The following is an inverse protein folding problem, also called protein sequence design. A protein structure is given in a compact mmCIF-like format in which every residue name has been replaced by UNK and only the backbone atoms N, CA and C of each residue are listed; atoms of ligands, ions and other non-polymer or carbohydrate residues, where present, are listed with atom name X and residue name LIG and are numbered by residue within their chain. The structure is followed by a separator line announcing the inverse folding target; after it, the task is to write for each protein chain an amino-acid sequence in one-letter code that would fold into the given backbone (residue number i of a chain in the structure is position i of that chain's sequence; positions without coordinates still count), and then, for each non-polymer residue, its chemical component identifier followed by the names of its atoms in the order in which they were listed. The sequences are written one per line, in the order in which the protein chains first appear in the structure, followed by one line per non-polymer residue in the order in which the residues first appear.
data_IF_491002448131
#
_entry.id   IF_491002448131
#
_cell.length_a   1.000
_cell.length_b   1.000
_cell.length_c   1.000
_cell.angle_alpha   90.00
_cell.angle_beta   90.00
_cell.angle_gamma   90.00
#
_symmetry.space_group_name_H-M   'P 1'
#
loop_
_entity.id
_entity.type
_entity.pdbx_description
1 polymer ?
#
# COMPACT_ATOMS: atom_id res chain seq x y z
N UNK A 1 -6.78 20.31 0.03
CA UNK A 1 -6.34 19.10 -0.78
C UNK A 1 -6.99 17.94 0.23
N UNK A 2 -7.35 17.20 -0.26
CA UNK A 2 -7.90 15.84 0.53
C UNK A 2 -7.10 14.78 0.75
N UNK A 3 -7.18 13.91 1.92
CA UNK A 3 -6.27 12.55 2.34
C UNK A 3 -6.85 11.80 1.49
N UNK A 4 -6.07 10.47 0.47
CA UNK A 4 -6.58 9.09 0.56
C UNK A 4 -5.25 8.43 0.71
N UNK A 5 -6.05 7.15 1.13
CA UNK A 5 -5.13 5.97 1.26
C UNK A 5 -5.29 5.20 -0.01
N UNK A 6 -3.26 4.83 -0.09
CA UNK A 6 -3.15 4.06 -0.99
C UNK A 6 -3.20 2.74 -0.81
N UNK A 7 -4.09 1.82 -0.98
CA UNK A 7 -3.75 0.39 -0.46
C UNK A 7 -3.52 -0.64 -1.09
N UNK A 8 -2.24 -1.50 -0.85
CA UNK A 8 -1.32 -2.44 -1.86
C UNK A 8 -1.72 -3.07 -1.95
N UNK A 9 -2.34 -4.08 -2.80
CA UNK A 9 -2.97 -6.11 -3.12
C UNK A 9 -1.63 -6.52 -3.79
N UNK A 10 -1.66 -7.79 -3.60
CA UNK A 10 -0.83 -8.64 -4.11
C UNK A 10 0.54 -8.17 -5.18
N UNK A 11 1.10 -8.29 -5.84
CA UNK A 11 2.66 -7.90 -5.95
C UNK A 11 3.29 -8.86 -5.12
N UNK A 12 4.42 -8.74 -5.27
CA UNK A 12 5.58 -9.34 -4.48
C UNK A 12 6.18 -8.31 -3.13
N UNK A 13 6.27 -8.96 -2.17
CA UNK A 13 6.53 -8.47 -0.84
C UNK A 13 7.88 -8.36 -0.39
N UNK A 14 8.50 -7.13 -1.52
CA UNK A 14 10.24 -6.96 -1.39
C UNK A 14 10.94 -7.06 0.05
N UNK A 15 10.23 -6.57 1.23
CA UNK A 15 10.63 -6.13 2.33
C UNK A 15 11.07 -7.93 2.80
N UNK A 16 10.28 -8.39 2.33
CA UNK A 16 10.29 -10.51 3.03
C UNK A 16 11.12 -10.96 1.72
N UNK A 17 10.91 -10.54 0.81
CA UNK A 17 11.56 -11.58 -0.02
C UNK A 17 12.91 -10.91 -0.86
N UNK A 18 13.47 -9.85 -0.53
CA UNK A 18 14.21 -8.78 -0.77
C UNK A 18 15.69 -9.93 0.32
N UNK A 19 16.28 -11.01 -0.49
CA UNK A 19 17.09 -11.65 0.20
C UNK A 19 18.55 -11.53 -1.35
N UNK A 20 18.92 -10.02 -1.07
CA UNK A 20 19.95 -10.10 -1.72
C UNK A 20 19.80 -9.74 -3.54
N UNK A 21 18.57 -9.69 -4.03
CA UNK A 21 18.69 -10.33 -5.47
C UNK A 21 18.89 -8.98 -6.21
N UNK A 22 19.19 -8.73 -7.38
CA UNK A 22 19.28 -7.49 -8.27
C UNK A 22 17.92 -6.87 -8.29
N UNK A 23 16.88 -8.24 -9.01
CA UNK A 23 15.59 -7.32 -9.25
C UNK A 23 14.93 -6.74 -7.87
N UNK A 24 15.21 -7.50 -6.56
CA UNK A 24 14.42 -6.54 -5.73
C UNK A 24 15.53 -5.69 -5.35
N UNK A 25 16.30 -5.56 -5.39
CA UNK A 25 16.88 -4.39 -5.10
C UNK A 25 16.73 -3.11 -6.32
N UNK A 26 16.52 -3.33 -7.41
CA UNK A 26 15.88 -2.29 -8.45
C UNK A 26 14.77 -2.01 -8.24
N UNK A 27 13.90 -2.83 -7.54
CA UNK A 27 12.63 -2.88 -7.32
C UNK A 27 12.16 -1.86 -6.20
N UNK A 28 12.94 -1.98 -4.97
CA UNK A 28 13.14 -1.48 -4.08
C UNK A 28 13.70 0.53 -4.33
N UNK A 29 14.59 0.53 -5.06
CA UNK A 29 14.89 1.74 -5.78
C UNK A 29 14.04 2.41 -6.34
N UNK A 30 13.35 1.81 -7.03
CA UNK A 30 11.47 2.02 -8.26
C UNK A 30 10.83 2.76 -6.70
N UNK A 31 10.51 2.25 -5.77
CA UNK A 31 9.70 2.81 -4.69
C UNK A 31 10.22 3.77 -4.31
N UNK A 32 11.56 3.61 -3.92
CA UNK A 32 11.99 4.72 -2.94
C UNK A 32 11.75 6.14 -4.03
N UNK A 33 12.06 6.17 -5.49
CA UNK A 33 12.09 7.05 -6.42
C UNK A 33 10.43 7.52 -6.33
N UNK A 34 9.52 6.65 -6.62
CA UNK A 34 8.37 6.95 -6.57
C UNK A 34 7.74 7.86 -5.18
N UNK A 35 8.34 7.53 -4.38
CA UNK A 35 8.09 8.00 -3.06
C UNK A 35 8.42 9.31 -2.84
N UNK A 36 10.27 9.79 -3.06
CA UNK A 36 10.55 10.88 -3.41
C UNK A 36 9.50 12.01 -4.09
N UNK A 37 9.55 11.30 -5.16
CA UNK A 37 8.93 12.20 -6.76
C UNK A 37 7.19 12.45 -5.62
N UNK A 38 6.64 11.92 -5.10
CA UNK A 38 5.14 12.38 -4.16
C UNK A 38 5.92 13.13 -3.06
N UNK A 39 7.12 13.00 -2.67
CA UNK A 39 7.48 14.28 -1.30
C UNK A 39 7.84 15.69 -1.72
N UNK A 40 8.57 15.77 -3.17
CA UNK A 40 8.71 16.60 -3.57
C UNK A 40 7.45 17.31 -4.60
N UNK A 41 6.52 16.75 -4.66
CA UNK A 41 5.16 17.45 -4.95
C UNK A 41 4.38 17.53 -4.47
N UNK A 42 4.15 17.21 -3.10
CA UNK A 42 3.28 17.57 -1.85
C UNK A 42 2.66 16.51 -1.72
N UNK A 43 2.62 15.75 -2.03
CA UNK A 43 1.45 14.67 -1.76
C UNK A 43 1.70 13.55 -1.15
N UNK A 44 2.44 13.63 -0.69
CA UNK A 44 3.25 12.28 0.38
C UNK A 44 2.87 12.62 2.08
N UNK A 45 2.36 11.91 2.75
CA UNK A 45 1.85 11.55 4.06
C UNK A 45 2.69 10.68 4.87
N UNK A 46 2.35 9.79 4.45
CA UNK A 46 2.84 8.42 4.85
C UNK A 46 2.80 7.10 4.67
N UNK A 47 3.41 6.03 5.21
CA UNK A 47 4.06 4.67 4.53
C UNK A 47 3.77 4.02 5.42
N UNK A 48 3.98 2.68 5.30
CA UNK A 48 4.17 1.48 5.87
C UNK A 48 3.91 0.38 5.67
N UNK A 49 4.88 -1.19 5.08
CA UNK A 49 4.90 -2.09 4.47
C UNK A 49 3.89 -3.09 5.82
N UNK A 50 3.52 -4.13 5.32
CA UNK A 50 2.66 -4.50 6.47
C UNK A 50 3.51 -6.23 6.25
N UNK A 51 3.45 -7.06 7.18
CA UNK A 51 4.42 -8.37 7.21
C UNK A 51 2.80 -8.85 7.14
N UNK A 52 3.51 -10.20 6.18
CA UNK A 52 2.34 -11.52 5.46
C UNK A 52 1.74 -12.44 6.95
N UNK A 53 1.88 -11.68 7.88
CA UNK A 53 1.49 -12.48 8.74
C UNK A 53 0.57 -11.51 9.70
N UNK A 54 0.06 -12.60 10.94
CA UNK A 54 -1.26 -11.33 11.86
C UNK A 54 -2.50 -12.35 12.43
N UNK A 55 -3.52 -11.42 12.70
CA UNK A 55 -4.27 -12.61 13.23
C UNK A 55 -5.97 -11.93 12.91
N UNK A 56 -7.24 -12.71 12.90
CA UNK A 56 -8.55 -11.94 13.07
C UNK A 56 -9.05 -12.42 14.08
N UNK A 57 -9.71 -10.96 14.56
CA UNK A 57 -10.74 -11.08 15.57
C UNK A 57 -12.03 -10.83 15.08
N UNK A 58 -12.91 -12.12 15.06
CA UNK A 58 -14.42 -11.96 14.14
C UNK A 58 -15.36 -12.35 15.29
N UNK A 59 -16.47 -11.16 14.54
CA UNK A 59 -17.86 -11.29 15.35
C UNK A 59 -18.19 -10.87 17.04
N UNK A 60 -18.99 -10.59 17.49
CA UNK A 60 -19.22 -10.26 18.94
C UNK A 60 -18.88 -11.40 20.26
N UNK A 61 -18.37 -12.60 19.98
CA UNK A 61 -18.08 -13.38 20.48
C UNK A 61 -16.00 -13.40 20.11
N UNK A 62 -15.99 -12.53 19.07
CA UNK A 62 -14.38 -12.15 19.61
C UNK A 62 -13.68 -12.83 18.89
N UNK A 63 -14.00 -14.07 18.45
CA UNK A 63 -12.99 -15.46 17.58
C UNK A 63 -11.85 -14.84 17.07
N UNK A 64 -10.94 -15.31 17.69
CA UNK A 64 -9.58 -14.97 17.19
C UNK A 64 -9.00 -16.08 15.95
N UNK A 65 -8.42 -15.96 15.66
CA UNK A 65 -8.05 -16.87 14.35
C UNK A 65 -6.86 -16.53 13.57
N UNK A 66 -6.15 -16.87 13.24
CA UNK A 66 -4.63 -16.87 12.19
C UNK A 66 -4.67 -15.84 11.12
N UNK A 67 -4.23 -14.94 10.59
CA UNK A 67 -4.72 -14.45 9.43
C UNK A 67 -3.45 -14.18 8.48
N UNK A 68 -3.65 -13.39 7.32
CA UNK A 68 -4.86 -13.31 6.69
C UNK A 68 -4.58 -14.51 5.96
N UNK A 69 -6.34 -15.19 5.36
CA UNK A 69 -7.01 -15.76 5.33
C UNK A 69 -6.92 -15.26 3.75
N UNK A 70 -6.39 -15.20 2.88
CA UNK A 70 -6.89 -13.86 1.56
C UNK A 70 -5.67 -15.04 0.56
N UNK A 71 -5.90 -15.08 -0.77
CA UNK A 71 -5.40 -15.45 -1.58
C UNK A 71 -3.91 -14.08 -1.79
N UNK A 72 -2.70 -14.92 -2.75
CA UNK A 72 -1.77 -14.45 -2.49
C UNK A 72 -2.29 -12.87 -3.74
N UNK A 73 -2.96 -12.51 -4.42
CA UNK A 73 -3.43 -11.34 -4.75
C UNK A 73 -4.18 -10.36 -4.34
N UNK A 74 -4.30 -10.55 -3.16
CA UNK A 74 -5.79 -9.66 -2.33
C UNK A 74 -5.01 -9.59 -0.80
N UNK A 75 -3.94 -10.04 -0.98
CA UNK A 75 -3.22 -9.95 0.43
C UNK A 75 -2.56 -8.06 0.35
N UNK A 76 -3.53 -7.37 1.36
CA UNK A 76 -2.65 -6.19 1.67
C UNK A 76 -0.78 -6.28 2.37
N UNK A 77 -0.27 -5.87 1.53
CA UNK A 77 1.38 -5.74 1.27
C UNK A 77 1.63 -4.28 2.17
N UNK A 78 0.71 -3.26 2.47
CA UNK A 78 1.14 -1.97 2.72
C UNK A 78 0.38 -0.91 2.79
N UNK A 79 0.48 0.02 3.17
CA UNK A 79 -0.72 1.48 2.55
C UNK A 79 0.74 2.59 2.39
N UNK A 80 0.14 3.46 1.90
CA UNK A 80 0.41 4.91 1.41
C UNK A 80 -0.54 6.19 1.75
N UNK A 81 -0.39 6.70 2.39
CA UNK A 81 -1.44 8.07 2.42
C UNK A 81 -0.66 9.24 1.77
N UNK A 82 -1.65 10.04 0.78
CA UNK A 82 -1.46 10.95 0.33
C UNK A 82 -2.49 11.80 0.12
N UNK A 83 -2.09 13.35 0.06
CA UNK A 83 -3.07 14.42 -0.73
C UNK A 83 -2.85 14.36 -1.93
N UNK A 84 -4.45 14.54 -2.10
CA UNK A 84 -4.84 15.18 -3.40
C UNK A 84 -5.97 15.80 -3.68
N UNK A 85 -5.93 16.18 -4.96
CA UNK A 85 -7.05 17.22 -5.25
C UNK A 85 -8.74 16.48 -4.90
N UNK A 86 -9.07 15.36 -5.42
CA UNK A 86 -9.72 14.59 -5.15
C UNK A 86 -9.63 12.86 -5.84
N UNK A 87 -10.00 12.15 -5.78
CA UNK A 87 -10.28 10.88 -5.89
C UNK A 87 -9.48 10.39 -7.22
N UNK A 88 -9.89 11.26 -8.16
CA UNK A 88 -9.03 10.94 -9.71
C UNK A 88 -7.39 11.32 -9.62
N UNK A 89 -7.54 12.74 -8.92
CA UNK A 89 -6.33 12.93 -9.03
C UNK A 89 -5.27 11.91 -7.90
N UNK A 90 -5.99 11.24 -6.86
CA UNK A 90 -4.95 10.15 -5.87
C UNK A 90 -5.25 9.00 -7.00
N UNK A 91 -6.40 8.32 -8.07
CA UNK A 91 -6.01 7.90 -8.84
C UNK A 91 -4.94 7.78 -9.88
N UNK A 92 -4.62 9.02 -10.59
CA UNK A 92 -3.43 9.51 -11.30
C UNK A 92 -2.16 9.43 -10.64
N UNK A 93 -2.42 9.54 -9.52
CA UNK A 93 -0.80 9.47 -8.69
C UNK A 93 -0.52 7.70 -8.76
N UNK A 94 -1.83 6.83 -7.65
CA UNK A 94 -1.28 5.59 -7.90
C UNK A 94 -0.83 4.91 -8.89
N UNK A 95 -1.11 5.93 -10.35
CA UNK A 95 -0.59 4.96 -11.43
C UNK A 95 1.06 4.78 -11.27
N UNK A 96 2.03 5.49 -10.87
CA UNK A 96 2.85 5.42 -11.02
C UNK A 96 3.70 4.73 -9.89
N UNK A 97 2.73 3.80 -9.14
CA UNK A 97 3.18 2.65 -8.53
C UNK A 97 3.71 1.63 -9.09
N UNK A 98 5.26 1.01 -8.32
CA UNK A 98 6.35 -0.41 -9.51
C UNK A 98 5.24 -1.28 -8.75
N UNK A 99 4.04 -0.91 -8.14
CA UNK A 99 3.45 -2.38 -7.91
C UNK A 99 3.02 -3.14 -9.18
N UNK A 100 2.65 -2.32 -9.95
CA UNK A 100 2.01 -2.81 -11.41
C UNK A 100 2.90 -3.61 -12.09
N UNK A 101 4.39 -3.43 -11.86
CA UNK A 101 5.11 -4.13 -12.70
C UNK A 101 5.32 -5.67 -12.11
N UNK A 102 4.53 -5.63 -10.95
CA UNK A 102 4.60 -6.94 -10.34
C UNK A 102 2.84 -7.58 -10.29
N UNK A 103 2.29 -7.24 -11.36
CA UNK A 103 0.98 -7.61 -10.80
C UNK A 103 -0.17 -7.37 -10.12
N UNK A 104 0.38 -6.48 -8.92
CA UNK A 104 -0.37 -6.08 -7.88
C UNK A 104 -1.16 -4.77 -8.21
N UNK A 105 -2.02 -4.61 -7.22
CA UNK A 105 -2.96 -3.83 -7.85
C UNK A 105 -3.25 -2.79 -6.23
N UNK A 106 -3.60 -1.28 -6.56
CA UNK A 106 -3.81 -0.53 -5.67
C UNK A 106 -5.34 0.08 -5.61
N UNK A 107 -5.95 0.03 -4.05
CA UNK A 107 -7.38 0.22 -4.17
C UNK A 107 -6.91 1.82 -3.45
N UNK A 108 -7.40 2.96 -3.70
CA UNK A 108 -7.74 3.48 -3.81
C UNK A 108 -9.19 4.20 -2.64
N UNK A 109 -8.90 4.86 -1.51
CA UNK A 109 -9.61 4.91 -0.67
C UNK A 109 -10.05 6.76 -0.28
N UNK A 110 -10.48 6.92 -0.36
CA UNK A 110 -10.86 8.51 0.57
C UNK A 110 -10.75 8.39 1.76
N UNK A 111 -10.20 9.03 2.69
CA UNK A 111 -10.10 9.17 4.00
C UNK A 111 -11.26 9.95 5.01
N UNK A 112 -11.90 9.38 5.46
CA UNK A 112 -12.98 9.86 6.22
C UNK A 112 -12.29 11.11 7.14
N UNK A 113 -13.10 12.27 7.11
CA UNK A 113 -12.42 13.11 7.71
C UNK A 113 -13.55 13.41 9.01
N UNK A 114 -13.21 13.23 10.30
CA UNK A 114 -13.70 12.90 11.54
C UNK A 114 -13.84 13.98 12.07
N UNK A 115 -15.19 14.65 12.29
CA UNK A 115 -15.36 16.21 13.15
C UNK A 115 -15.45 15.09 14.95
N UNK A 116 -14.50 16.04 15.77
CA UNK A 116 -14.83 15.63 17.07
C UNK A 116 -15.04 16.75 17.92
#
# INVERSE_FOLDING_TARGET
MEKFMLIFRGGINHAYNATGSEAAATNMQAWLTWMQSLGKNGNFVSTDPLQPIGKQVNGTNKVVSDGPYVEANDMIGGYLIVNAKDIDDAVEISKGCPIFNENGKVEVRPIQKMEM
#
